data_IF_504286469066
#
_entry.id   IF_504286469066
#
_cell.length_a   1.000
_cell.length_b   1.000
_cell.length_c   1.000
_cell.angle_alpha   90.00
_cell.angle_beta   90.00
_cell.angle_gamma   90.00
#
_symmetry.space_group_name_H-M   'P 1'
#
loop_
_entity.id
_entity.type
_entity.pdbx_description
1 polymer ?
#
# COMPACT_ATOMS: atom_id res chain seq x y z
N UNK A 1 -3.44 21.61 -19.55
CA UNK A 1 -4.83 21.72 -19.77
C UNK A 1 -5.41 23.01 -20.36
N UNK A 2 -5.38 23.78 -18.84
CA UNK A 2 -5.68 24.88 -18.99
C UNK A 2 -5.26 26.04 -19.87
N UNK A 3 -3.79 26.04 -20.21
CA UNK A 3 -2.97 26.69 -21.17
C UNK A 3 -3.36 26.13 -22.40
N UNK A 4 -3.72 25.08 -22.74
CA UNK A 4 -3.99 24.14 -23.89
C UNK A 4 -5.84 24.28 -24.42
N UNK A 5 -6.38 24.76 -23.69
CA UNK A 5 -8.41 25.08 -23.91
C UNK A 5 -8.54 24.23 -23.07
N UNK A 6 -8.36 23.26 -22.73
CA UNK A 6 -8.86 21.77 -22.79
C UNK A 6 -9.66 21.00 -21.32
N UNK A 7 -9.73 22.56 -21.14
CA UNK A 7 -10.62 21.95 -19.58
C UNK A 7 -11.69 21.35 -19.97
N UNK A 8 -12.76 21.79 -20.94
CA UNK A 8 -13.83 20.77 -21.27
C UNK A 8 -14.03 19.71 -21.68
N UNK A 9 -12.64 19.67 -21.63
CA UNK A 9 -12.50 18.15 -22.61
C UNK A 9 -11.45 17.38 -21.99
N UNK A 10 -10.99 17.52 -20.89
CA UNK A 10 -9.99 16.46 -20.05
C UNK A 10 -10.48 16.62 -18.54
N UNK A 11 -10.79 15.42 -18.23
CA UNK A 11 -10.40 14.45 -16.27
C UNK A 11 -9.66 14.39 -16.34
N UNK A 12 -8.99 14.91 -15.25
CA UNK A 12 -7.83 14.55 -14.66
C UNK A 12 -7.84 13.85 -13.00
N UNK A 13 -7.50 12.87 -12.93
CA UNK A 13 -6.75 11.94 -12.03
C UNK A 13 -5.58 11.89 -10.82
N UNK A 14 -5.67 12.39 -10.05
CA UNK A 14 -4.12 12.79 -9.14
C UNK A 14 -3.89 11.42 -8.07
N UNK A 15 -3.52 10.57 -8.50
CA UNK A 15 -3.10 9.15 -7.96
C UNK A 15 -2.20 9.70 -6.30
N UNK A 16 -3.07 9.90 -5.47
CA UNK A 16 -2.91 10.64 -3.72
C UNK A 16 -2.41 9.08 -3.29
N UNK A 17 -2.38 9.24 -1.73
CA UNK A 17 -1.60 8.26 -0.95
C UNK A 17 -2.15 8.26 0.25
N UNK A 18 -2.15 7.18 0.76
CA UNK A 18 -2.66 6.93 2.59
C UNK A 18 -1.62 7.85 3.44
N UNK A 19 -0.44 7.71 2.95
CA UNK A 19 0.56 8.46 3.65
C UNK A 19 0.09 10.34 3.94
N UNK A 20 -0.71 10.40 3.57
CA UNK A 20 -1.47 11.70 4.06
C UNK A 20 -1.51 12.09 4.97
N UNK A 21 -2.64 10.97 5.78
CA UNK A 21 -2.43 10.28 7.11
C UNK A 21 -1.89 9.82 8.24
N UNK A 22 -0.66 9.54 7.70
CA UNK A 22 0.49 8.69 8.37
C UNK A 22 0.53 8.97 10.10
N UNK A 23 0.22 10.15 10.50
CA UNK A 23 -0.22 10.26 11.71
C UNK A 23 -1.16 10.12 12.24
N UNK A 24 -2.15 9.11 11.87
CA UNK A 24 -4.03 9.11 12.22
C UNK A 24 -4.10 10.30 12.87
N UNK A 25 -5.55 10.83 12.72
CA UNK A 25 -6.37 11.48 13.54
C UNK A 25 -7.07 10.71 13.59
N UNK A 26 -7.97 9.74 13.41
CA UNK A 26 -9.35 9.71 13.16
C UNK A 26 -8.95 8.10 12.37
N UNK A 27 -10.21 7.42 12.83
CA UNK A 27 -10.22 6.15 12.49
C UNK A 27 -11.41 5.29 12.23
N UNK A 28 -11.91 5.12 11.54
CA UNK A 28 -11.09 4.35 9.84
C UNK A 28 -11.22 6.06 9.39
N UNK A 29 -10.14 6.21 8.57
CA UNK A 29 -9.59 7.64 7.94
C UNK A 29 -10.99 7.48 6.42
N UNK A 30 -11.40 8.87 6.37
CA UNK A 30 -12.24 9.28 5.54
C UNK A 30 -11.52 10.56 4.67
N UNK A 31 -12.35 11.00 3.51
CA UNK A 31 -11.66 12.13 2.84
C UNK A 31 -11.51 13.37 3.32
N UNK A 32 -12.22 13.29 5.14
CA UNK A 32 -12.64 14.43 5.42
C UNK A 32 -11.61 14.48 6.83
N UNK A 33 -11.08 13.21 6.73
CA UNK A 33 -9.19 13.05 8.19
C UNK A 33 -8.61 14.18 8.25
N UNK A 34 -8.04 15.08 9.02
CA UNK A 34 -7.56 15.76 8.90
C UNK A 34 -5.71 15.31 8.15
N UNK A 35 -5.18 15.46 7.68
CA UNK A 35 -3.61 14.83 6.67
C UNK A 35 -2.60 15.09 7.74
N UNK A 36 -1.97 14.28 7.87
CA UNK A 36 -0.48 14.79 8.90
C UNK A 36 0.66 13.71 8.16
N UNK A 37 1.11 14.26 7.36
CA UNK A 37 2.26 13.69 6.73
C UNK A 37 3.91 13.51 7.42
N UNK A 38 4.32 12.06 7.47
CA UNK A 38 5.58 12.17 8.56
C UNK A 38 6.90 12.18 7.65
N UNK A 39 6.49 11.84 6.00
CA UNK A 39 7.67 11.85 5.30
C UNK A 39 7.93 13.02 4.25
N UNK A 40 9.34 13.76 3.60
CA UNK A 40 9.19 14.16 2.30
C UNK A 40 8.15 14.05 1.39
N UNK A 41 7.58 12.59 1.10
CA UNK A 41 6.78 11.85 0.09
C UNK A 41 5.87 11.95 0.35
N UNK A 42 5.15 12.09 1.39
CA UNK A 42 4.01 12.44 1.99
C UNK A 42 3.56 13.80 1.72
N UNK A 43 4.59 14.25 2.15
CA UNK A 43 4.40 16.08 2.05
C UNK A 43 3.79 16.64 0.98
N UNK A 44 4.93 16.17 -0.06
CA UNK A 44 5.00 15.92 -1.14
C UNK A 44 3.68 15.32 -2.33
N UNK A 45 3.19 14.78 -1.99
CA UNK A 45 1.62 13.97 -2.41
C UNK A 45 0.48 15.00 -1.90
N UNK A 46 0.63 15.68 -0.89
CA UNK A 46 -0.19 17.09 0.03
C UNK A 46 -0.41 17.89 -0.68
N UNK A 47 0.89 18.37 -1.40
CA UNK A 47 0.97 19.64 -2.07
C UNK A 47 0.64 19.35 -3.36
N UNK A 48 0.61 18.25 -3.80
CA UNK A 48 -0.20 17.80 -4.93
C UNK A 48 -1.79 17.49 -5.02
N UNK A 49 -2.06 17.03 -3.66
CA UNK A 49 -3.50 17.08 -3.36
C UNK A 49 -4.14 18.29 -3.18
N UNK A 50 -3.58 19.47 -2.58
CA UNK A 50 -3.99 20.89 -2.60
C UNK A 50 -4.30 21.46 -4.25
N UNK A 51 -2.92 21.61 -4.66
CA UNK A 51 -3.33 21.87 -6.33
C UNK A 51 -4.29 21.27 -7.11
N UNK A 52 -4.79 20.27 -7.06
CA UNK A 52 -6.03 19.89 -7.42
C UNK A 52 -7.00 20.14 -7.56
N UNK A 53 -6.95 20.17 -5.73
CA UNK A 53 -8.56 21.05 -5.26
C UNK A 53 -8.38 22.32 -5.75
N UNK A 54 -7.63 23.12 -5.60
CA UNK A 54 -7.72 24.42 -5.57
C UNK A 54 -7.50 24.53 -6.89
N UNK A 55 -7.28 24.24 -8.34
CA UNK A 55 -7.50 24.06 -9.77
C UNK A 55 -8.96 23.67 -10.04
N UNK A 56 -9.55 22.95 -9.24
CA UNK A 56 -10.71 22.22 -9.06
C UNK A 56 -11.80 23.89 -8.96
N UNK A 57 -11.23 24.55 -7.74
CA UNK A 57 -12.57 25.33 -7.32
C UNK A 57 -12.04 26.59 -8.29
N UNK A 58 -10.78 26.60 -8.32
CA UNK A 58 -10.60 28.00 -8.80
C UNK A 58 -10.85 28.52 -10.65
N UNK A 59 -10.52 26.92 -11.36
CA UNK A 59 -10.88 26.93 -12.75
C UNK A 59 -11.69 26.02 -13.42
N UNK A 60 -12.44 25.47 -12.41
CA UNK A 60 -13.87 24.20 -13.20
C UNK A 60 -13.26 23.09 -13.74
N UNK A 61 -11.68 22.82 -13.78
CA UNK A 61 -11.12 21.44 -14.17
C UNK A 61 -11.84 20.50 -13.19
N UNK A 62 -12.00 19.56 -14.43
CA UNK A 62 -12.76 18.18 -13.86
C UNK A 62 -10.95 17.44 -13.24
N UNK A 63 -10.98 17.82 -12.29
CA UNK A 63 -9.83 17.23 -11.53
C UNK A 63 -10.16 16.51 -9.83
N UNK A 64 -9.73 15.13 -9.74
CA UNK A 64 -9.72 14.46 -8.39
C UNK A 64 -8.58 13.79 -7.88
N UNK A 65 -8.82 13.66 -6.93
CA UNK A 65 -7.58 13.01 -5.67
C UNK A 65 -8.35 11.61 -5.86
N UNK A 66 -7.26 10.27 -5.91
CA UNK A 66 -7.63 9.57 -5.05
C UNK A 66 -6.72 8.56 -3.89
N UNK A 67 -7.07 8.96 -2.95
CA UNK A 67 -6.19 8.71 -1.77
C UNK A 67 -6.26 7.10 -1.45
N UNK A 68 -5.29 6.25 -2.33
CA UNK A 68 -5.10 4.90 -1.95
C UNK A 68 -4.69 4.70 -1.36
N UNK A 69 -4.64 3.25 -0.68
CA UNK A 69 -4.44 2.73 0.15
C UNK A 69 -3.21 1.66 -0.14
N UNK A 70 -2.61 0.57 0.35
CA UNK A 70 -1.48 -0.33 -0.56
C UNK A 70 -2.28 -1.24 -1.48
N UNK A 71 -1.83 -1.05 -2.70
CA UNK A 71 -2.69 -2.00 -3.52
C UNK A 71 -1.30 -3.11 -4.28
N UNK A 72 -1.37 -4.00 -4.34
CA UNK A 72 -0.49 -4.86 -4.62
C UNK A 72 -0.79 -6.14 -5.47
N UNK A 73 0.35 -6.23 -6.67
CA UNK A 73 -0.09 -7.54 -7.30
C UNK A 73 1.42 -8.61 -7.85
N UNK A 74 0.83 -9.29 -8.93
CA UNK A 74 2.68 -10.04 -9.32
C UNK A 74 3.81 -8.71 -9.64
N UNK A 75 3.26 -7.69 -10.59
CA UNK A 75 4.01 -6.52 -11.16
C UNK A 75 4.38 -5.62 -9.71
N UNK A 76 3.86 -5.64 -8.78
CA UNK A 76 3.98 -5.11 -7.89
C UNK A 76 6.19 -4.92 -7.41
N UNK A 77 6.94 -3.65 -7.29
CA UNK A 77 7.72 -3.23 -7.11
C UNK A 77 8.86 -4.20 -6.39
N UNK A 78 10.21 -4.81 -6.13
CA UNK A 78 10.81 -5.77 -5.69
C UNK A 78 11.28 -5.22 -4.33
N UNK A 79 11.14 -4.06 -4.01
CA UNK A 79 11.17 -3.21 -2.22
C UNK A 79 10.32 -2.93 -1.71
N UNK A 80 9.22 -3.42 -2.46
CA UNK A 80 7.97 -3.30 -1.59
C UNK A 80 7.93 -4.69 -0.85
N UNK A 81 7.08 -4.50 0.35
CA UNK A 81 6.96 -5.79 1.43
C UNK A 81 6.38 -6.73 1.15
N UNK A 82 5.27 -6.99 0.18
CA UNK A 82 4.71 -7.75 -0.28
C UNK A 82 5.89 -8.68 -1.30
N UNK A 83 5.99 -7.65 -2.17
CA UNK A 83 6.92 -8.73 -3.32
C UNK A 83 7.90 -9.34 -2.72
N UNK A 84 8.64 -8.76 -2.26
CA UNK A 84 9.91 -8.76 -1.09
C UNK A 84 9.91 -10.22 -0.48
N UNK A 85 8.66 -10.48 0.00
CA UNK A 85 8.45 -11.89 1.27
C UNK A 85 7.63 -12.59 0.17
N UNK A 86 7.25 -12.40 -1.09
CA UNK A 86 6.78 -13.48 -1.51
C UNK A 86 8.12 -14.14 -3.00
N UNK A 87 8.89 -12.95 -3.18
CA UNK A 87 10.31 -13.31 -3.60
C UNK A 87 10.70 -14.21 -3.07
N UNK A 88 11.06 -13.74 -1.79
CA UNK A 88 12.32 -14.32 -0.69
C UNK A 88 11.46 -15.81 -0.65
N UNK A 89 10.72 -16.19 0.06
CA UNK A 89 10.00 -16.95 0.28
C UNK A 89 9.93 -18.01 -0.52
N UNK A 90 10.05 -17.67 -1.52
CA UNK A 90 9.92 -18.44 -3.02
C UNK A 90 11.54 -18.83 -3.09
N UNK A 91 12.34 -17.92 -3.77
CA UNK A 91 13.23 -17.96 -3.53
C UNK A 91 14.37 -18.95 -2.31
N UNK A 92 14.11 -18.91 -0.94
CA UNK A 92 13.90 -19.75 -0.06
C UNK A 92 13.53 -21.66 -0.73
N UNK A 93 12.27 -21.68 -1.26
CA UNK A 93 11.83 -22.88 -1.57
C UNK A 93 12.44 -23.23 -2.43
N UNK A 94 12.91 -22.63 -3.39
CA UNK A 94 13.95 -23.15 -4.83
C UNK A 94 15.65 -23.68 -3.90
N UNK A 95 15.99 -23.13 -3.34
CA UNK A 95 17.05 -23.68 -2.43
C UNK A 95 18.11 -22.76 -2.74
N UNK A 96 17.42 -21.36 -3.25
CA UNK A 96 18.50 -20.08 -3.59
C UNK A 96 19.42 -19.20 -2.38
N UNK A 97 18.31 -19.29 -1.60
CA UNK A 97 17.95 -18.36 -0.08
C UNK A 97 17.82 -19.44 0.83
N UNK A 98 18.69 -19.32 2.05
CA UNK A 98 18.24 -19.74 3.53
C UNK A 98 17.25 -19.45 4.00
N UNK A 99 17.63 -17.67 3.88
CA UNK A 99 16.27 -16.99 5.01
C UNK A 99 16.00 -15.07 4.12
N UNK A 100 14.70 -15.32 4.84
CA UNK A 100 14.22 -13.75 4.27
C UNK A 100 14.70 -12.69 5.53
N UNK A 101 15.09 -11.74 5.25
CA UNK A 101 14.75 -10.37 6.12
C UNK A 101 14.21 -9.40 6.62
N UNK A 102 13.44 -9.19 7.54
CA UNK A 102 12.02 -8.37 7.31
C UNK A 102 12.74 -7.25 8.50
N UNK A 103 11.82 -6.12 8.75
CA UNK A 103 11.93 -4.98 9.46
C UNK A 103 10.50 -5.42 10.48
N UNK A 104 10.16 -4.32 11.08
CA UNK A 104 8.55 -4.68 11.80
C UNK A 104 7.42 -5.86 11.05
N UNK A 105 7.55 -6.51 11.62
CA UNK A 105 6.15 -7.90 11.75
C UNK A 105 4.74 -7.59 12.21
N UNK A 106 5.05 -6.56 12.75
CA UNK A 106 3.76 -6.17 13.90
C UNK A 106 3.22 -4.67 13.00
N UNK A 107 3.44 -4.50 11.87
CA UNK A 107 3.12 -3.38 11.20
C UNK A 107 2.24 -3.43 10.44
N UNK A 108 1.33 -3.12 10.75
CA UNK A 108 -0.32 -2.95 9.49
C UNK A 108 -0.44 -2.37 8.38
N UNK A 109 -1.28 -2.66 7.62
CA UNK A 109 -1.06 -2.24 6.23
C UNK A 109 -2.80 -2.79 5.75
N UNK A 110 -3.09 -1.96 5.07
CA UNK A 110 -4.59 -2.57 4.07
C UNK A 110 -4.06 -2.62 3.14
N UNK A 111 -4.24 -3.76 2.48
CA UNK A 111 -3.97 -4.43 1.13
C UNK A 111 -4.77 -4.70 0.31
N UNK A 112 -4.88 -3.82 -0.76
CA UNK A 112 -5.76 -4.53 -1.76
C UNK A 112 -5.71 -5.07 -3.26
N UNK A 113 -6.34 -5.50 -4.15
CA UNK A 113 -5.48 -6.12 -5.50
C UNK A 113 -5.41 -4.55 -6.40
N UNK A 114 -4.61 -4.45 -7.52
CA UNK A 114 -4.22 -3.36 -7.96
C UNK A 114 -4.84 -3.04 -9.12
N UNK A 115 -5.81 -4.16 -9.56
CA UNK A 115 -7.10 -4.41 -10.40
C UNK A 115 -8.45 -3.51 -9.65
N UNK A 116 -8.65 -4.01 -8.72
CA UNK A 116 -9.75 -3.03 -8.12
C UNK A 116 -9.31 -2.00 -7.78
N UNK A 117 -8.24 -1.20 -7.42
CA UNK A 117 -7.96 0.30 -7.60
C UNK A 117 -7.87 1.40 -9.05
N UNK A 118 -7.42 0.04 -10.13
CA UNK A 118 -7.37 0.96 -11.49
C UNK A 118 -8.67 0.81 -11.44
N UNK A 119 -9.71 -0.32 -11.92
CA UNK A 119 -10.92 0.23 -11.96
C UNK A 119 -11.77 1.33 -11.48
N UNK A 120 -11.93 1.34 -9.82
CA UNK A 120 -11.88 2.45 -8.96
C UNK A 120 -11.59 4.00 -10.10
N UNK A 121 -10.62 4.19 -9.96
CA UNK A 121 -9.87 4.93 -10.80
C UNK A 121 -10.11 5.62 -11.83
N UNK A 122 -10.59 4.15 -12.53
CA UNK A 122 -11.59 4.64 -14.11
C UNK A 122 -12.90 5.19 -13.61
N UNK A 123 -13.76 4.56 -12.79
CA UNK A 123 -15.64 4.89 -12.39
C UNK A 123 -15.22 6.76 -11.88
N UNK A 124 -14.57 6.58 -11.09
CA UNK A 124 -13.99 8.11 -10.44
C UNK A 124 -13.88 9.05 -11.59
N UNK A 125 -13.05 8.77 -12.82
CA UNK A 125 -13.39 9.86 -13.67
C UNK A 125 -14.75 9.69 -14.59
N UNK A 126 -15.73 8.50 -14.78
CA UNK A 126 -17.09 8.59 -15.12
C UNK A 126 -17.77 9.33 -13.91
N UNK A 127 -17.87 9.82 -13.11
CA UNK A 127 -18.81 10.65 -12.43
C UNK A 127 -18.90 12.04 -12.96
N UNK A 128 -20.23 12.42 -12.84
CA UNK A 128 -20.88 13.80 -13.61
C UNK A 128 -19.94 15.40 -12.42
N UNK A 129 -19.72 15.13 -11.21
CA UNK A 129 -19.09 15.95 -10.19
C UNK A 129 -17.41 15.38 -9.76
N UNK A 130 -16.32 16.27 -10.12
CA UNK A 130 -14.84 15.73 -9.35
C UNK A 130 -15.11 16.38 -7.94
N UNK A 131 -14.47 14.71 -7.43
CA UNK A 131 -14.87 14.94 -6.07
C UNK A 131 -13.32 13.92 -5.49
N UNK A 132 -12.96 13.79 -4.37
CA UNK A 132 -11.72 13.09 -3.74
C UNK A 132 -12.26 11.82 -2.63
N UNK A 133 -11.67 10.99 -3.48
CA UNK A 133 -12.03 9.37 -3.16
C UNK A 133 -11.10 8.76 -1.83
N UNK A 134 -11.37 7.81 -0.96
CA UNK A 134 -10.36 7.38 -0.27
C UNK A 134 -10.63 5.75 -0.58
N UNK A 135 -9.66 5.21 -1.43
CA UNK A 135 -9.79 3.89 -1.61
C UNK A 135 -8.59 2.77 -0.91
N UNK A 136 -9.43 2.01 0.00
CA UNK A 136 -8.67 1.07 0.87
C UNK A 136 -10.15 0.13 0.64
N UNK A 137 -9.32 -1.06 1.18
CA UNK A 137 -10.15 -2.37 1.45
C UNK A 137 -11.31 -1.83 3.03
N UNK A 138 -10.52 -1.19 4.02
CA UNK A 138 -11.31 -1.52 5.26
C UNK A 138 -10.94 -2.40 6.17
N UNK A 139 -10.02 -3.23 5.56
CA UNK A 139 -9.30 -5.00 6.30
C UNK A 139 -7.62 -4.51 6.54
N UNK A 140 -7.28 -4.94 7.77
CA UNK A 140 -5.82 -3.91 8.30
C UNK A 140 -5.05 -5.82 8.43
N UNK A 141 -4.02 -5.75 7.82
CA UNK A 141 -3.21 -6.95 8.04
C UNK A 141 -2.15 -6.85 8.95
N UNK A 142 -1.13 -7.82 9.19
CA UNK A 142 0.37 -7.22 9.41
C UNK A 142 1.26 -8.08 8.64
N UNK A 143 2.66 -7.55 8.76
CA UNK A 143 3.51 -8.41 7.76
C UNK A 143 3.79 -9.78 7.85
N UNK A 144 3.51 -9.97 9.67
CA UNK A 144 3.88 -11.55 10.14
C UNK A 144 2.49 -12.39 8.92
N UNK A 145 1.11 -11.78 9.46
CA UNK A 145 0.35 -12.73 8.63
C UNK A 145 0.12 -12.85 7.25
N UNK A 146 0.86 -11.89 7.05
CA UNK A 146 1.29 -11.56 4.95
C UNK A 146 2.25 -13.03 4.76
N UNK A 147 3.05 -13.22 5.81
CA UNK A 147 4.54 -14.13 5.67
C UNK A 147 3.91 -15.13 5.76
N UNK A 148 3.00 -15.45 7.27
CA UNK A 148 2.06 -16.60 7.20
C UNK A 148 1.14 -17.70 6.17
N UNK A 149 0.55 -16.40 5.57
CA UNK A 149 -0.35 -16.87 4.33
C UNK A 149 0.78 -17.37 3.02
N UNK A 150 1.42 -16.55 2.98
CA UNK A 150 2.02 -16.72 1.94
C UNK A 150 3.30 -17.87 2.11
N UNK A 151 3.46 -18.37 3.53
CA UNK A 151 4.17 -19.58 3.56
C UNK A 151 3.06 -21.10 3.37
N UNK A 152 1.80 -20.63 3.95
CA UNK A 152 0.76 -21.59 3.43
C UNK A 152 0.71 -21.95 2.10
N UNK A 153 0.52 -21.34 1.41
CA UNK A 153 0.52 -20.86 -0.37
C UNK A 153 2.08 -21.98 -1.03
N UNK A 154 2.95 -22.48 -0.47
CA UNK A 154 4.12 -23.11 -0.56
C UNK A 154 4.20 -24.17 0.09
N UNK A 155 2.99 -24.34 0.76
CA UNK A 155 2.80 -25.35 1.53
C UNK A 155 3.54 -25.82 2.42
N UNK A 156 4.27 -24.79 3.88
CA UNK A 156 4.83 -25.32 4.02
C UNK A 156 4.53 -25.18 6.04
N UNK A 157 3.28 -24.99 5.77
CA UNK A 157 2.42 -24.88 6.75
C UNK A 157 2.38 -23.46 7.28
N UNK A 158 2.35 -23.40 9.10
CA UNK A 158 1.83 -22.45 9.77
C UNK A 158 3.85 -22.31 9.58
N UNK A 159 4.54 -20.97 9.91
CA UNK A 159 5.14 -20.46 10.62
C UNK A 159 5.24 -20.67 12.19
N UNK A 160 6.55 -21.00 13.03
CA UNK A 160 6.18 -21.17 14.59
C UNK A 160 7.80 -19.68 14.62
N UNK A 161 6.80 -19.17 15.27
CA UNK A 161 7.86 -17.74 15.83
C UNK A 161 8.09 -17.75 17.09
N UNK A 162 9.59 -17.87 17.49
CA UNK A 162 10.26 -17.72 18.55
C UNK A 162 11.50 -16.72 18.40
N UNK A 163 11.21 -15.77 19.96
CA UNK A 163 12.23 -15.00 20.35
C UNK A 163 11.37 -14.05 20.62
N UNK A 164 11.86 -12.63 20.51
CA UNK A 164 11.10 -11.57 20.75
C UNK A 164 12.02 -10.36 19.92
N UNK A 165 11.42 -9.10 19.14
CA UNK A 165 12.06 -8.28 19.01
C UNK A 165 13.22 -8.55 17.89
N UNK A 166 14.23 -7.65 17.50
CA UNK A 166 15.59 -8.41 17.19
C UNK A 166 15.95 -9.66 16.81
N UNK A 167 15.53 -10.72 18.02
CA UNK A 167 15.95 -11.97 18.19
C UNK A 167 14.80 -13.05 17.67
N UNK A 168 13.87 -12.39 17.40
CA UNK A 168 12.76 -13.03 16.85
C UNK A 168 12.89 -13.72 15.53
N UNK A 169 12.84 -15.01 15.23
CA UNK A 169 12.68 -15.83 14.06
C UNK A 169 11.50 -16.74 14.09
N UNK A 170 11.27 -17.04 12.78
CA UNK A 170 10.51 -17.72 12.02
C UNK A 170 10.81 -19.08 11.20
N UNK A 171 10.44 -20.41 12.08
CA UNK A 171 10.78 -21.77 11.48
C UNK A 171 9.55 -22.13 10.81
N UNK A 172 10.06 -22.69 9.92
CA UNK A 172 9.12 -23.77 8.54
C UNK A 172 8.87 -24.62 9.69
N UNK A 173 7.36 -25.40 9.69
CA UNK A 173 6.97 -26.28 10.72
C UNK A 173 7.66 -28.06 10.04
N UNK A 174 7.12 -28.03 8.57
CA UNK A 174 7.58 -28.86 8.12
C UNK A 174 9.01 -29.34 8.34
N UNK A 175 10.09 -28.81 8.55
CA UNK A 175 11.55 -29.18 8.62
C UNK A 175 11.65 -28.76 9.51
N UNK A 176 11.91 -27.76 10.77
CA UNK A 176 11.95 -26.54 11.31
C UNK A 176 13.01 -25.49 11.45
N UNK A 177 13.35 -25.27 10.13
CA UNK A 177 14.23 -24.38 9.61
C UNK A 177 14.05 -23.11 9.89
N UNK A 178 14.93 -22.07 10.24
CA UNK A 178 14.86 -21.08 10.03
C UNK A 178 14.50 -20.14 8.85
N UNK A 179 14.00 -19.82 8.46
CA UNK A 179 13.86 -18.87 7.56
C UNK A 179 13.22 -17.54 7.25
N UNK A 180 13.02 -16.67 8.53
CA UNK A 180 12.65 -15.40 8.62
C UNK A 180 13.20 -15.07 10.01
N UNK A 181 14.54 -13.58 10.00
CA UNK A 181 14.88 -12.82 10.81
C UNK A 181 14.45 -11.34 10.77
N UNK A 182 14.62 -11.00 11.70
CA UNK A 182 14.32 -9.61 12.04
C UNK A 182 16.11 -8.28 11.27
N UNK A 183 15.48 -7.91 10.11
CA UNK A 183 16.80 -7.04 9.45
C UNK A 183 16.74 -5.80 11.01
N UNK A 184 18.34 -5.29 11.25
CA UNK A 184 18.63 -4.71 12.21
C UNK A 184 19.01 -3.18 11.78
#
# INVERSE_FOLDING_TARGET
VRLLNLIDHTKIYQASTSELYCLVQEVPQKETTPFYPKSPYGVAKLYAYWIVVNYRESYGIFACNGILFNHESPRRGETFITRKITMGLSAIDSGIDDCLYVGNLDAKRDWGHAEDYVELQWKILQKDNPEDYVIATGRQESVRRFIELSAIELGWGVINWEGKKLEEVGRRKDNNEIVIKIDK
#
